data_IF_423594650209
#
_entry.id   IF_423594650209
#
_cell.length_a   1.000
_cell.length_b   1.000
_cell.length_c   1.000
_cell.angle_alpha   90.00
_cell.angle_beta   90.00
_cell.angle_gamma   90.00
#
_symmetry.space_group_name_H-M   'P 1'
#
loop_
_entity.id
_entity.type
_entity.pdbx_description
1 polymer ?
#
# COMPACT_ATOMS: atom_id res chain seq x y z
N UNK A 1 -12.85 -12.63 4.61
CA UNK A 1 -12.50 -11.40 4.50
C UNK A 1 -13.00 -10.14 5.29
N UNK A 2 -12.39 -9.24 5.84
CA UNK A 2 -13.10 -8.27 6.94
C UNK A 2 -12.80 -7.05 6.29
N UNK A 3 -11.46 -6.89 5.55
CA UNK A 3 -11.15 -5.83 4.56
C UNK A 3 -10.20 -5.93 3.92
N UNK A 4 -9.85 -4.77 2.51
CA UNK A 4 -9.15 -5.25 1.66
C UNK A 4 -8.87 -4.04 1.27
N UNK A 5 -8.32 -4.22 -0.24
CA UNK A 5 -7.80 -3.08 -0.96
C UNK A 5 -7.81 -3.86 -2.54
N UNK A 6 -8.36 -2.78 -3.63
CA UNK A 6 -8.01 -3.34 -5.08
C UNK A 6 -6.94 -1.95 -5.52
N UNK A 7 -6.48 -2.84 -6.06
CA UNK A 7 -5.48 -1.81 -6.80
C UNK A 7 -5.70 -1.64 -8.50
N UNK A 8 -5.20 -0.71 -9.27
CA UNK A 8 -5.31 -0.43 -10.52
C UNK A 8 -6.85 -0.64 -10.35
N UNK A 9 -7.54 -0.06 -10.35
CA UNK A 9 -9.55 -0.80 -10.56
C UNK A 9 -9.79 0.39 -12.24
N UNK A 10 -8.83 1.74 -12.00
CA UNK A 10 -8.88 2.44 -13.54
C UNK A 10 -10.57 2.63 -13.78
N UNK A 11 -11.52 2.80 -12.75
CA UNK A 11 -12.61 3.12 -12.73
C UNK A 11 -12.43 4.89 -12.41
N UNK A 12 -13.52 5.79 -13.20
CA UNK A 12 -13.74 7.15 -13.07
C UNK A 12 -15.06 7.00 -11.87
N UNK A 13 -14.42 8.32 -11.08
CA UNK A 13 -15.04 8.97 -9.95
C UNK A 13 -16.71 8.72 -10.18
N UNK A 14 -17.35 9.52 -10.83
CA UNK A 14 -18.25 9.11 -11.21
C UNK A 14 -19.28 8.00 -11.10
N UNK A 15 -18.58 6.90 -11.61
CA UNK A 15 -18.96 5.57 -11.17
C UNK A 15 -18.62 4.39 -10.52
N UNK A 16 -17.30 5.53 -9.13
CA UNK A 16 -16.99 4.29 -8.56
C UNK A 16 -18.34 3.83 -7.46
N UNK A 17 -18.86 4.99 -6.90
CA UNK A 17 -19.86 4.66 -6.08
C UNK A 17 -20.52 3.53 -6.06
N UNK A 18 -21.06 3.67 -7.31
CA UNK A 18 -22.21 2.90 -7.76
C UNK A 18 -21.73 0.98 -8.14
N UNK A 19 -20.08 1.12 -8.55
CA UNK A 19 -19.28 -0.49 -8.39
C UNK A 19 -19.23 -0.84 -6.95
N UNK A 20 -18.65 0.36 -6.00
CA UNK A 20 -18.42 -0.44 -4.37
C UNK A 20 -20.04 -0.46 -4.19
N UNK A 21 -20.85 -0.22 -4.34
CA UNK A 21 -21.80 -0.47 -3.83
C UNK A 21 -22.73 -1.66 -4.83
N UNK A 22 -22.55 -2.14 -5.74
CA UNK A 22 -22.70 -3.23 -6.27
C UNK A 22 -22.13 -4.33 -5.88
N UNK A 23 -20.89 -4.10 -5.86
CA UNK A 23 -19.83 -5.54 -5.71
C UNK A 23 -19.90 -5.54 -3.68
N UNK A 24 -19.14 -4.43 -3.27
CA UNK A 24 -19.51 -4.85 -1.66
C UNK A 24 -20.27 -4.00 -1.12
N UNK A 25 -21.66 -4.83 -0.72
CA UNK A 25 -23.09 -4.30 -0.39
C UNK A 25 -22.92 -4.30 1.38
N UNK A 26 -23.01 -2.81 1.62
CA UNK A 26 -23.24 -2.56 2.73
C UNK A 26 -21.63 -2.66 3.32
N UNK A 27 -20.62 -2.82 2.85
CA UNK A 27 -19.24 -2.24 3.19
C UNK A 27 -19.15 -0.57 3.44
N UNK A 28 -18.08 0.17 4.22
CA UNK A 28 -17.55 1.41 3.82
C UNK A 28 -16.17 1.09 2.65
N UNK A 29 -15.95 2.17 2.22
CA UNK A 29 -15.15 2.56 1.31
C UNK A 29 -13.97 3.87 1.60
N UNK A 30 -12.90 3.59 1.05
CA UNK A 30 -12.07 5.12 1.05
C UNK A 30 -11.06 4.63 -0.15
N UNK A 31 -10.72 5.93 -0.97
CA UNK A 31 -10.19 5.93 -2.70
C UNK A 31 -9.60 7.25 -2.62
N UNK A 32 -8.34 7.06 -3.58
CA UNK A 32 -7.55 8.34 -3.28
C UNK A 32 -7.62 9.03 -4.75
N UNK A 33 -9.05 9.12 -5.11
CA UNK A 33 -9.44 9.89 -6.41
C UNK A 33 -8.86 11.91 -6.06
N UNK A 34 -8.17 11.84 -4.76
CA UNK A 34 -8.12 13.12 -4.49
C UNK A 34 -6.54 13.12 -5.11
N UNK A 35 -5.94 12.55 -4.87
CA UNK A 35 -4.55 12.53 -5.55
C UNK A 35 -4.36 11.85 -7.62
N UNK A 36 -5.17 10.74 -7.53
CA UNK A 36 -5.52 10.62 -9.10
C UNK A 36 -6.58 10.11 -9.48
N UNK A 37 -6.84 10.99 -10.79
CA UNK A 37 -8.13 10.96 -11.68
C UNK A 37 -8.88 9.57 -11.50
N UNK A 38 -7.79 8.64 -11.80
CA UNK A 38 -8.23 7.05 -12.00
C UNK A 38 -8.67 6.49 -10.46
N UNK A 39 -8.24 6.77 -9.57
CA UNK A 39 -8.62 6.33 -8.06
C UNK A 39 -7.67 5.10 -7.99
N UNK A 40 -6.70 4.96 -8.08
CA UNK A 40 -5.86 3.51 -8.09
C UNK A 40 -6.53 2.94 -6.89
N UNK A 41 -6.46 3.39 -5.99
CA UNK A 41 -6.31 2.67 -4.88
C UNK A 41 -7.34 2.23 -4.04
N UNK A 42 -8.76 1.53 -3.88
CA UNK A 42 -9.86 1.65 -3.08
C UNK A 42 -9.41 0.55 -1.70
N UNK A 43 -9.46 0.76 -0.86
CA UNK A 43 -9.56 0.18 0.41
C UNK A 43 -10.82 -0.05 0.43
N UNK A 44 -11.87 -1.32 1.11
CA UNK A 44 -12.92 -1.70 1.54
C UNK A 44 -13.07 -2.96 2.74
N UNK A 45 -14.36 -2.27 3.62
CA UNK A 45 -13.93 -2.85 4.79
C UNK A 45 -16.08 -2.89 4.70
N UNK A 46 -15.53 -4.26 6.12
CA UNK A 46 -16.95 -4.47 6.96
C UNK A 46 -17.14 -3.67 8.25
N UNK A 47 -18.28 -3.69 8.66
CA UNK A 47 -18.85 -2.63 9.70
C UNK A 47 -17.96 -3.39 11.05
N UNK A 48 -17.45 -4.64 11.66
CA UNK A 48 -16.37 -5.30 12.08
C UNK A 48 -15.16 -4.35 12.33
N UNK A 49 -14.67 -3.84 11.30
CA UNK A 49 -13.36 -3.30 11.33
C UNK A 49 -13.93 -1.61 11.10
N UNK A 50 -13.21 -1.21 11.87
CA UNK A 50 -13.28 0.65 11.53
C UNK A 50 -11.72 1.19 11.46
N UNK A 51 -11.59 1.61 10.17
CA UNK A 51 -10.52 2.11 9.31
C UNK A 51 -10.44 4.30 9.49
N UNK A 52 -9.51 4.45 10.12
CA UNK A 52 -8.98 6.01 10.10
C UNK A 52 -8.21 6.36 9.36
N UNK A 53 -8.09 7.01 8.01
CA UNK A 53 -7.46 7.71 7.29
C UNK A 53 -6.18 8.33 7.90
N UNK A 54 -4.81 7.99 7.68
CA UNK A 54 -3.32 8.93 8.34
C UNK A 54 -3.08 9.18 7.03
N UNK A 55 -3.00 9.15 6.21
CA UNK A 55 -2.00 9.62 4.98
C UNK A 55 -2.64 9.16 3.92
N UNK A 56 -2.69 10.02 2.48
CA UNK A 56 -2.98 9.45 0.97
C UNK A 56 -1.95 10.27 0.22
N UNK A 57 -1.58 9.52 -0.80
CA UNK A 57 -1.20 9.88 -2.36
C UNK A 57 -1.67 9.56 -3.26
N UNK A 58 -0.93 9.57 -4.57
CA UNK A 58 -1.08 8.81 -5.55
C UNK A 58 -0.82 7.53 -5.79
N UNK A 59 0.35 7.36 -4.57
CA UNK A 59 0.96 5.80 -4.74
C UNK A 59 0.72 5.13 -3.39
N UNK A 60 0.14 5.71 -2.12
CA UNK A 60 -0.46 4.38 -1.06
C UNK A 60 -1.67 5.52 -0.44
N UNK A 61 -2.43 4.49 0.27
CA UNK A 61 -3.38 4.93 1.72
C UNK A 61 -2.73 4.14 2.53
N UNK A 62 -2.53 5.04 3.35
CA UNK A 62 -1.88 4.46 5.12
C UNK A 62 -3.29 4.85 5.88
N UNK A 63 -3.60 3.88 6.63
CA UNK A 63 -4.72 4.09 7.94
C UNK A 63 -4.34 3.56 8.88
N UNK A 64 -4.95 3.62 9.97
CA UNK A 64 -5.18 3.32 11.41
C UNK A 64 -6.52 1.83 10.86
N UNK A 65 -6.54 1.04 11.40
CA UNK A 65 -7.02 -0.19 11.29
C UNK A 65 -7.51 -0.62 12.27
N UNK A 66 -8.59 -1.19 12.99
CA UNK A 66 -9.55 -1.32 14.39
C UNK A 66 -10.08 -2.59 14.22
N UNK A 67 -9.67 -3.96 14.65
CA UNK A 67 -10.73 -4.54 14.34
C UNK A 67 -12.21 -4.12 16.35
N UNK A 68 -13.33 -4.37 15.89
CA UNK A 68 -14.31 -3.64 16.65
C UNK A 68 -14.13 -4.74 17.69
N UNK A 69 -13.93 -6.41 17.74
CA UNK A 69 -14.59 -7.59 19.07
C UNK A 69 -12.97 -7.28 19.06
N UNK A 70 -11.80 -6.97 18.99
CA UNK A 70 -10.73 -7.63 19.53
C UNK A 70 -10.23 -6.23 20.41
N UNK A 71 -10.41 -5.08 19.80
CA UNK A 71 -10.20 -4.01 20.25
C UNK A 71 -8.51 -4.03 19.47
N UNK A 72 -8.11 -4.87 18.62
CA UNK A 72 -6.27 -4.51 18.34
C UNK A 72 -6.67 -3.87 17.22
N UNK A 73 -5.68 -2.59 17.30
CA UNK A 73 -5.28 -1.36 16.30
C UNK A 73 -4.08 -1.36 15.82
N UNK A 74 -3.94 -1.19 14.53
CA UNK A 74 -2.76 -1.53 13.76
C UNK A 74 -2.69 -0.82 12.88
N UNK A 75 -1.66 -0.29 12.02
CA UNK A 75 -1.45 0.55 10.99
C UNK A 75 -1.49 -0.14 9.31
N UNK A 76 -1.84 -0.22 8.75
CA UNK A 76 -1.79 -0.67 7.40
C UNK A 76 -1.84 0.93 6.11
N UNK A 77 -0.70 0.26 5.38
CA UNK A 77 -0.10 0.22 4.51
C UNK A 77 -0.84 -0.38 2.77
N UNK A 78 -1.28 0.42 1.90
CA UNK A 78 -1.69 -0.22 0.64
C UNK A 78 -0.95 0.64 -0.40
N UNK A 79 -0.13 0.15 -1.29
CA UNK A 79 0.56 0.43 -1.80
C UNK A 79 -0.01 0.35 -3.45
N UNK A 80 0.02 1.07 -4.53
CA UNK A 80 0.11 0.86 -5.95
C UNK A 80 1.30 1.85 -6.66
N UNK A 81 2.65 1.66 -6.26
CA UNK A 81 4.10 2.37 -6.71
C UNK A 81 3.88 2.62 -8.33
N UNK A 82 4.38 3.78 -8.40
CA UNK A 82 4.89 4.03 -10.26
C UNK A 82 5.93 3.01 -10.96
N UNK A 83 6.12 3.34 -11.61
CA UNK A 83 6.78 2.54 -12.95
C UNK A 83 8.33 2.70 -12.99
N UNK A 84 8.47 4.34 -12.79
CA UNK A 84 9.88 5.11 -13.01
C UNK A 84 9.95 4.55 -11.52
N UNK A 85 11.87 4.84 -11.59
CA UNK A 85 12.66 4.69 -10.11
C UNK A 85 12.13 6.21 -9.91
N UNK A 86 12.52 7.27 -10.53
CA UNK A 86 11.89 8.55 -10.03
C UNK A 86 11.11 8.65 -9.49
N UNK A 87 9.87 8.16 -9.79
CA UNK A 87 8.49 8.91 -9.37
C UNK A 87 7.85 7.79 -7.67
N UNK A 88 9.16 6.97 -7.88
CA UNK A 88 9.11 5.88 -6.08
C UNK A 88 9.74 6.37 -5.36
N UNK A 89 10.43 7.58 -5.49
CA UNK A 89 11.43 8.49 -4.55
C UNK A 89 10.65 8.53 -3.94
N UNK A 90 9.13 9.61 -3.90
CA UNK A 90 8.59 10.05 -2.69
C UNK A 90 8.05 9.03 -2.23
N UNK A 91 7.56 7.84 -2.93
CA UNK A 91 6.92 6.64 -2.39
C UNK A 91 7.78 6.11 -0.88
N UNK A 92 9.02 6.27 -0.95
CA UNK A 92 10.19 5.67 -0.25
C UNK A 92 10.45 6.90 1.28
N UNK A 93 10.35 8.16 0.46
CA UNK A 93 10.64 9.13 1.51
C UNK A 93 8.96 9.19 2.25
N UNK A 94 8.05 9.13 1.68
CA UNK A 94 6.68 8.78 2.46
C UNK A 94 6.57 8.04 3.67
N UNK A 95 7.13 7.07 3.03
CA UNK A 95 7.42 5.83 3.99
C UNK A 95 8.29 5.74 5.25
N UNK A 96 9.93 6.93 5.05
CA UNK A 96 10.67 6.83 5.98
C UNK A 96 9.76 7.46 6.93
N UNK A 97 9.17 9.09 6.28
CA UNK A 97 8.65 9.37 7.50
C UNK A 97 7.19 8.71 8.04
N UNK A 98 6.55 8.25 7.79
CA UNK A 98 5.84 7.13 8.50
C UNK A 98 6.23 5.99 9.34
N UNK A 99 7.70 5.75 9.19
CA UNK A 99 8.65 4.92 10.32
C UNK A 99 9.00 5.82 11.18
N UNK A 100 9.41 6.98 10.98
CA UNK A 100 10.36 8.50 11.91
C UNK A 100 9.10 8.93 12.48
N UNK A 101 7.85 8.89 12.32
CA UNK A 101 6.94 9.75 13.27
C UNK A 101 6.65 8.69 14.72
N UNK A 102 6.73 9.67 15.94
CA UNK A 102 5.72 9.16 17.20
C UNK A 102 4.84 8.27 16.99
N UNK A 103 3.59 8.55 15.98
CA UNK A 103 2.40 8.52 15.96
C UNK A 103 2.99 6.36 15.64
N UNK A 104 3.75 6.01 14.88
CA UNK A 104 4.33 4.34 14.45
C UNK A 104 5.01 3.81 15.42
N UNK A 105 5.65 4.54 15.85
CA UNK A 105 6.76 3.87 16.86
C UNK A 105 6.16 3.10 18.27
N UNK A 106 6.89 1.90 18.02
CA UNK A 106 6.23 0.47 18.72
C UNK A 106 5.12 -0.07 18.51
N UNK A 107 3.98 0.58 17.11
CA UNK A 107 2.91 0.18 16.85
C UNK A 107 3.29 -0.98 15.70
N UNK A 108 2.55 -1.91 15.44
CA UNK A 108 2.52 -3.01 14.54
C UNK A 108 1.92 -2.55 13.11
N UNK A 109 2.73 -2.45 12.13
CA UNK A 109 2.26 -1.53 10.83
C UNK A 109 2.60 -3.09 9.38
N UNK A 110 1.80 -2.93 8.61
CA UNK A 110 1.73 -3.82 7.65
C UNK A 110 1.65 -2.90 6.20
N UNK A 111 2.29 -3.41 5.55
CA UNK A 111 2.65 -2.70 4.59
C UNK A 111 2.70 -3.58 3.26
N UNK A 112 1.19 -3.13 2.55
CA UNK A 112 1.00 -4.45 1.41
C UNK A 112 0.76 -3.69 -0.23
N UNK A 113 0.67 -4.50 -1.09
CA UNK A 113 0.22 -3.82 -2.29
C UNK A 113 1.29 -3.97 -3.31
N UNK A 114 1.19 -3.27 -4.74
CA UNK A 114 2.31 -3.17 -5.83
C UNK A 114 3.57 -2.70 -5.55
N UNK A 115 4.36 -2.77 -5.52
CA UNK A 115 5.55 -2.19 -5.59
C UNK A 115 6.23 -1.84 -7.16
N UNK A 116 5.56 -2.03 -8.07
CA UNK A 116 6.11 -2.34 -9.25
C UNK A 116 7.83 -2.29 -9.40
N UNK A 117 8.14 -2.73 -8.71
CA UNK A 117 9.60 -3.25 -8.23
C UNK A 117 10.09 -4.90 -7.86
N UNK A 118 11.33 -5.67 -8.18
CA UNK A 118 11.31 -6.77 -7.56
C UNK A 118 12.10 -6.99 -6.55
N UNK A 119 11.92 -7.49 -5.94
CA UNK A 119 12.64 -7.25 -3.74
C UNK A 119 14.21 -8.01 -4.20
N UNK A 120 13.84 -9.35 -4.86
CA UNK A 120 15.18 -10.48 -4.74
C UNK A 120 15.91 -10.52 -6.68
N UNK A 121 16.97 -10.75 -6.34
CA UNK A 121 17.66 -10.40 -8.03
C UNK A 121 16.98 -11.90 -8.20
N UNK A 122 17.01 -12.93 -7.75
CA UNK A 122 16.35 -14.19 -8.40
C UNK A 122 15.25 -14.01 -9.10
N UNK A 123 14.08 -13.43 -8.72
CA UNK A 123 13.46 -13.31 -9.39
C UNK A 123 13.36 -12.53 -10.92
N UNK A 124 14.53 -11.62 -10.93
CA UNK A 124 14.78 -10.95 -12.03
C UNK A 124 15.07 -12.43 -13.25
N UNK A 125 14.40 -12.42 -14.26
CA UNK A 125 14.90 -12.96 -15.15
C UNK A 125 16.23 -13.00 -16.24
N UNK A 126 16.32 -12.15 -15.78
CA UNK A 126 18.03 -11.56 -16.47
C UNK A 126 19.17 -11.37 -15.38
N UNK A 127 18.76 -12.11 -14.55
CA UNK A 127 19.93 -11.58 -13.52
C UNK A 127 21.38 -12.37 -13.47
N UNK A 128 21.73 -12.96 -14.68
CA UNK A 128 22.73 -13.68 -14.69
C UNK A 128 23.71 -12.39 -15.73
N UNK A 129 23.00 -11.62 -16.13
CA UNK A 129 23.78 -10.61 -17.11
C UNK A 129 23.88 -9.15 -16.71
N UNK A 130 23.77 -9.24 -15.38
CA UNK A 130 24.01 -7.53 -15.26
C UNK A 130 24.95 -7.51 -13.33
N UNK A 131 25.71 -7.19 -13.90
CA UNK A 131 26.60 -7.81 -12.59
C UNK A 131 26.54 -6.46 -11.25
N UNK A 132 25.41 -5.36 -11.42
CA UNK A 132 24.93 -4.19 -10.37
C UNK A 132 23.95 -4.49 -10.28
N UNK A 133 23.05 -4.48 -9.68
CA UNK A 133 21.71 -4.59 -9.14
C UNK A 133 21.27 -3.52 -9.69
N UNK A 134 19.71 -3.05 -10.36
CA UNK A 134 18.98 -2.49 -10.72
C UNK A 134 18.88 -0.97 -9.56
N UNK A 135 19.02 0.30 -9.98
CA UNK A 135 18.39 0.99 -9.01
C UNK A 135 17.20 0.89 -8.12
N UNK A 136 16.09 0.09 -8.93
CA UNK A 136 14.82 0.08 -8.55
C UNK A 136 15.18 -0.74 -6.99
N UNK A 137 15.90 -1.64 -7.47
CA UNK A 137 15.85 -2.79 -6.33
C UNK A 137 16.70 -2.49 -5.28
N UNK A 138 17.81 -1.94 -5.12
CA UNK A 138 18.89 -1.69 -4.36
C UNK A 138 17.70 -0.42 -3.29
N UNK A 139 17.52 0.14 -3.91
CA UNK A 139 16.06 1.49 -3.17
C UNK A 139 15.02 0.43 -2.34
N UNK A 140 14.60 -0.48 -3.38
CA UNK A 140 13.31 -1.33 -2.25
C UNK A 140 14.11 -2.08 -1.62
N UNK A 141 14.98 -2.70 -1.80
CA UNK A 141 16.23 -3.18 -0.70
C UNK A 141 16.16 -3.04 0.51
N UNK A 142 16.82 -1.19 -0.30
CA UNK A 142 16.96 -0.52 1.57
C UNK A 142 15.86 0.41 2.45
N UNK A 143 15.09 0.42 1.74
CA UNK A 143 13.70 0.80 2.17
C UNK A 143 12.88 -0.51 2.66
N UNK A 144 13.63 -1.93 2.57
CA UNK A 144 13.04 -3.03 3.26
C UNK A 144 13.75 -3.33 4.64
N UNK A 145 14.83 -3.40 4.34
CA UNK A 145 16.10 -3.60 5.61
C UNK A 145 15.99 -2.50 6.35
N UNK A 146 15.54 -1.04 6.04
CA UNK A 146 15.71 -0.12 6.79
C UNK A 146 14.33 0.30 7.92
N UNK A 147 13.39 -0.52 7.43
CA UNK A 147 11.96 -0.67 8.76
C UNK A 147 12.22 -2.12 9.17
N UNK A 148 13.22 -3.15 8.98
CA UNK A 148 12.86 -4.34 9.02
C UNK A 148 11.59 -4.99 8.74
N UNK A 149 11.45 -4.97 7.54
CA UNK A 149 10.18 -5.70 6.66
C UNK A 149 10.62 -7.05 6.75
N UNK A 150 9.57 -7.76 7.29
CA UNK A 150 9.91 -9.28 6.74
C UNK A 150 8.40 -9.66 5.36
N UNK A 151 9.54 -9.94 4.84
CA UNK A 151 8.41 -10.29 3.32
C UNK A 151 7.51 -11.57 4.08
N UNK A 152 6.00 -11.87 3.87
CA UNK A 152 5.34 -12.72 4.03
C UNK A 152 5.17 -13.73 3.16
N UNK A 153 5.81 -13.72 1.72
CA UNK A 153 5.39 -14.56 0.78
C UNK A 153 4.50 -14.44 -0.11
N UNK A 154 4.24 -14.85 -1.21
CA UNK A 154 3.10 -14.80 -2.12
C UNK A 154 2.91 -16.03 -1.84
N UNK A 155 1.35 -16.34 -1.55
CA UNK A 155 0.78 -18.26 -1.65
C UNK A 155 0.31 -18.19 -2.92
#
# INVERSE_FOLDING_TARGET
>A
MLFGCLLETRVREKKAERIINSVFKSWSSLTNYEHNVSGRIWLVWRDSVRTTPVFKSDQMITCSVALKETEKEFFCTFIYARNTVEERKQLWDDLCDHHSTPLFQGKAWMIMGDFNEILAGEEHSGYEQTPNLPQGMQDFQKTARFYLLTDLGSQ
#
